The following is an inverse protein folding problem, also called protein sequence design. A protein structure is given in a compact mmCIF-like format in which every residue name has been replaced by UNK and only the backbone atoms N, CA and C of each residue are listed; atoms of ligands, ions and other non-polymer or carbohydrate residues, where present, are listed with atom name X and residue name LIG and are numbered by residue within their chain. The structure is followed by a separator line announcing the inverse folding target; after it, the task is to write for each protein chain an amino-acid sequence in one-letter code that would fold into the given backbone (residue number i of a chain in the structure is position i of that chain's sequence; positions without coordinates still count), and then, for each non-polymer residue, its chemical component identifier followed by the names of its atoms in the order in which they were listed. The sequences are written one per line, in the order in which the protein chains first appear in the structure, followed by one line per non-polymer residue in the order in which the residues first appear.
data_IF_869407065157
#
_entry.id   IF_869407065157
#
_cell.length_a   1.000
_cell.length_b   1.000
_cell.length_c   1.000
_cell.angle_alpha   90.00
_cell.angle_beta   90.00
_cell.angle_gamma   90.00
#
_symmetry.space_group_name_H-M   'P 1'
#
loop_
_entity.id
_entity.type
_entity.pdbx_description
1 polymer ?
#
# COMPACT_ATOMS: atom_id res chain seq x y z
N UNK A 1 -19.72 -27.11 -4.61
CA UNK A 1 -20.92 -25.53 -5.25
C UNK A 1 -20.41 -24.66 -5.02
N UNK A 2 -19.66 -23.90 -6.14
CA UNK A 2 -19.32 -22.35 -6.12
C UNK A 2 -21.00 -21.19 -5.94
N UNK A 3 -20.79 -20.11 -5.35
CA UNK A 3 -22.01 -19.37 -5.83
C UNK A 3 -22.37 -19.10 -7.07
N UNK A 4 -23.42 -19.54 -7.41
CA UNK A 4 -24.33 -19.44 -8.74
C UNK A 4 -24.15 -17.85 -8.72
N UNK A 5 -23.87 -17.49 -9.91
CA UNK A 5 -24.39 -16.18 -10.49
C UNK A 5 -25.40 -16.36 -10.87
N UNK A 6 -26.36 -15.94 -10.32
CA UNK A 6 -28.10 -15.04 -10.77
C UNK A 6 -28.22 -14.42 -9.88
N UNK A 7 -28.52 -12.81 -10.48
CA UNK A 7 -28.49 -11.76 -9.39
C UNK A 7 -28.35 -10.29 -10.74
N UNK A 8 -28.75 -9.91 -10.83
CA UNK A 8 -28.23 -8.39 -11.90
C UNK A 8 -27.66 -7.40 -10.89
N UNK A 9 -26.78 -7.62 -10.37
CA UNK A 9 -25.96 -6.56 -9.66
C UNK A 9 -24.56 -6.27 -11.04
N UNK A 10 -23.98 -5.55 -10.82
CA UNK A 10 -22.76 -5.43 -11.74
C UNK A 10 -21.87 -5.95 -11.41
N UNK A 11 -21.40 -6.64 -12.58
CA UNK A 11 -20.08 -8.14 -12.58
C UNK A 11 -19.04 -7.15 -12.22
N UNK A 12 -18.91 -6.49 -11.02
CA UNK A 12 -17.61 -5.63 -10.61
C UNK A 12 -17.07 -6.83 -9.20
N UNK A 13 -15.78 -6.70 -9.12
CA UNK A 13 -15.03 -7.65 -8.30
C UNK A 13 -15.07 -6.77 -6.65
N UNK A 14 -14.62 -7.35 -5.49
CA UNK A 14 -15.08 -6.02 -4.44
C UNK A 14 -13.86 -5.38 -4.54
N UNK A 15 -12.88 -5.41 -5.20
CA UNK A 15 -11.86 -4.15 -5.24
C UNK A 15 -12.67 -3.08 -6.23
N UNK A 16 -12.46 -3.53 -7.21
CA UNK A 16 -13.82 -2.04 -8.19
C UNK A 16 -14.71 -1.92 -7.37
N UNK A 17 -15.85 -2.27 -6.32
CA UNK A 17 -16.55 -1.50 -5.38
C UNK A 17 -15.37 -0.98 -4.28
N UNK A 18 -15.08 -1.44 -3.73
CA UNK A 18 -14.42 -0.94 -2.52
C UNK A 18 -13.21 0.44 -3.09
N UNK A 19 -12.70 0.15 -4.23
CA UNK A 19 -12.35 1.68 -4.85
C UNK A 19 -13.30 2.98 -4.90
N UNK A 20 -14.39 2.58 -5.34
CA UNK A 20 -15.50 3.52 -6.09
C UNK A 20 -16.23 3.89 -4.81
N UNK A 21 -16.19 2.97 -3.58
CA UNK A 21 -16.22 3.57 -2.33
C UNK A 21 -15.68 4.52 -1.92
N UNK A 22 -13.91 4.40 -1.87
CA UNK A 22 -13.21 4.96 -1.56
C UNK A 22 -13.04 6.76 -2.33
N UNK A 23 -13.05 6.13 -3.89
CA UNK A 23 -13.48 7.63 -4.16
C UNK A 23 -14.17 8.94 -3.79
N UNK A 24 -15.55 7.70 -3.61
CA UNK A 24 -16.99 8.69 -2.65
C UNK A 24 -16.47 9.37 -1.73
N UNK A 25 -15.52 8.53 -0.54
CA UNK A 25 -15.14 8.93 0.58
C UNK A 25 -14.35 10.32 0.55
N UNK A 26 -13.25 10.21 -0.72
CA UNK A 26 -12.38 11.02 -1.01
C UNK A 26 -12.85 12.21 -1.84
N UNK A 27 -13.36 11.93 -2.53
CA UNK A 27 -14.86 13.29 -3.09
C UNK A 27 -15.31 13.89 -1.82
N UNK A 28 -16.39 13.37 -1.00
CA UNK A 28 -17.03 14.04 0.33
C UNK A 28 -15.65 14.71 1.14
N UNK A 29 -14.80 14.09 1.37
CA UNK A 29 -13.96 15.02 2.38
C UNK A 29 -12.92 15.66 1.78
N UNK A 30 -12.05 15.39 1.01
CA UNK A 30 -11.18 16.59 -0.09
C UNK A 30 -11.87 17.61 -0.77
N UNK A 31 -12.78 17.00 -1.66
CA UNK A 31 -13.44 18.10 -2.67
C UNK A 31 -14.41 18.85 -2.37
N UNK A 32 -15.43 18.49 -1.54
CA UNK A 32 -16.17 19.24 -0.98
C UNK A 32 -15.92 20.29 0.20
N UNK A 33 -14.79 20.09 0.52
CA UNK A 33 -14.63 20.74 1.70
C UNK A 33 -14.15 22.10 1.31
N UNK A 34 -14.43 22.81 0.15
CA UNK A 34 -13.48 23.82 -0.39
C UNK A 34 -12.83 24.70 0.35
N UNK A 35 -13.08 26.11 0.12
CA UNK A 35 -11.74 26.91 0.08
C UNK A 35 -10.56 26.61 1.64
N UNK A 36 -11.30 25.93 2.75
CA UNK A 36 -10.42 25.34 3.71
C UNK A 36 -9.71 23.73 3.73
N UNK A 37 -9.85 23.37 2.00
CA UNK A 37 -9.02 22.76 1.83
C UNK A 37 -8.16 22.83 1.27
N UNK A 38 -8.06 23.99 0.21
CA UNK A 38 -7.32 24.47 -0.29
C UNK A 38 -5.53 25.44 0.74
N UNK A 39 -6.23 26.05 1.80
CA UNK A 39 -5.53 26.25 2.87
C UNK A 39 -4.59 25.09 3.14
N UNK A 40 -4.61 24.32 4.04
CA UNK A 40 -4.11 22.97 4.68
C UNK A 40 -3.02 22.76 3.77
N UNK A 41 -3.90 22.53 2.14
CA UNK A 41 -3.04 21.67 1.10
C UNK A 41 -1.76 22.05 1.11
N UNK A 42 -1.81 23.66 0.41
CA UNK A 42 -0.17 24.30 0.33
C UNK A 42 0.41 24.32 1.79
N UNK A 43 -0.46 24.70 2.68
CA UNK A 43 0.37 24.64 4.25
C UNK A 43 1.53 23.12 4.75
N UNK A 44 0.51 22.22 4.80
CA UNK A 44 0.88 20.75 4.74
C UNK A 44 2.02 20.56 4.00
N UNK A 45 1.94 20.75 2.36
CA UNK A 45 2.59 20.23 1.27
C UNK A 45 3.87 20.10 1.10
N UNK A 46 4.64 18.97 1.51
CA UNK A 46 5.89 19.05 1.89
C UNK A 46 6.45 18.86 0.16
N UNK A 47 8.15 19.75 0.15
CA UNK A 47 9.03 19.50 -1.00
C UNK A 47 10.25 18.85 -0.48
N UNK A 48 10.50 17.61 -1.30
CA UNK A 48 11.81 17.00 -0.75
C UNK A 48 12.68 17.33 -0.83
N UNK A 49 13.33 18.68 -2.05
CA UNK A 49 14.24 19.34 -1.86
C UNK A 49 14.69 19.92 -1.24
N UNK A 50 13.86 20.42 0.38
CA UNK A 50 13.73 20.96 1.30
C UNK A 50 14.03 19.95 2.75
N UNK A 51 14.17 18.61 2.37
CA UNK A 51 14.39 17.68 3.40
C UNK A 51 15.58 17.26 3.58
N UNK A 52 16.06 17.63 4.91
CA UNK A 52 17.21 17.28 5.18
C UNK A 52 18.04 15.78 5.00
N UNK A 53 18.44 14.94 4.45
CA UNK A 53 18.53 13.75 4.23
C UNK A 53 19.81 12.97 4.94
N UNK A 54 21.12 14.00 5.34
CA UNK A 54 21.87 13.39 6.82
C UNK A 54 22.82 14.59 7.53
N UNK A 55 22.23 14.77 8.32
CA UNK A 55 22.96 15.67 9.31
C UNK A 55 23.62 17.51 8.73
N UNK A 56 22.57 17.81 7.78
CA UNK A 56 22.65 19.12 7.00
C UNK A 56 22.89 19.43 5.62
N UNK A 57 22.77 17.99 5.01
CA UNK A 57 22.53 17.80 3.61
C UNK A 57 21.35 17.77 2.79
N UNK A 58 20.67 18.87 2.13
CA UNK A 58 19.16 18.77 1.97
C UNK A 58 19.05 17.50 0.23
N UNK A 59 18.27 16.79 0.10
CA UNK A 59 17.75 16.39 -1.13
C UNK A 59 17.83 17.20 -1.95
N UNK A 60 18.65 16.78 -2.66
CA UNK A 60 19.00 17.64 -4.59
C UNK A 60 17.79 17.14 -5.75
N UNK A 61 17.36 16.59 -5.46
CA UNK A 61 16.26 16.45 -6.24
C UNK A 61 14.88 16.36 -6.10
N UNK A 62 13.85 16.70 -6.51
CA UNK A 62 12.46 17.42 -5.95
C UNK A 62 11.43 16.16 -6.49
N UNK A 63 12.43 14.72 -7.71
CA UNK A 63 12.07 13.97 -7.96
C UNK A 63 12.24 12.29 -6.96
N UNK A 64 11.12 11.78 -6.67
CA UNK A 64 10.97 10.78 -5.43
C UNK A 64 11.51 9.47 -6.11
N UNK A 65 11.31 9.71 -7.19
CA UNK A 65 12.37 8.47 -7.60
C UNK A 65 13.69 8.36 -8.08
N UNK A 66 14.58 9.52 -7.51
CA UNK A 66 15.88 9.80 -7.49
C UNK A 66 16.20 9.37 -6.03
N UNK A 67 15.48 9.13 -4.86
CA UNK A 67 15.78 9.08 -3.59
C UNK A 67 16.34 7.81 -3.26
N UNK A 68 16.21 7.04 -3.81
CA UNK A 68 17.08 5.57 -3.66
C UNK A 68 18.41 5.65 -3.81
N UNK A 69 18.95 6.06 -5.26
CA UNK A 69 20.34 6.59 -5.90
C UNK A 69 21.27 7.80 -4.72
N UNK A 70 20.41 8.39 -4.23
CA UNK A 70 20.80 9.54 -3.59
C UNK A 70 21.26 8.96 -2.03
N UNK A 71 20.33 8.17 -1.66
CA UNK A 71 20.13 7.55 0.01
C UNK A 71 21.29 6.95 0.09
N UNK A 72 21.54 5.76 -1.16
CA UNK A 72 22.50 4.61 -1.28
C UNK A 72 23.93 5.60 -1.30
N UNK A 73 24.05 6.69 -2.16
CA UNK A 73 25.41 7.48 -2.44
C UNK A 73 25.70 7.79 -0.83
N UNK A 74 24.85 8.63 -0.39
CA UNK A 74 24.95 9.00 0.68
C UNK A 74 25.58 8.11 2.13
N UNK A 75 25.02 7.08 2.23
CA UNK A 75 25.19 6.01 2.98
C UNK A 75 26.72 5.38 2.59
N UNK A 76 27.43 5.09 1.48
CA UNK A 76 28.34 4.70 1.29
C UNK A 76 29.48 5.47 0.93
N UNK A 77 29.43 7.17 0.91
CA UNK A 77 30.31 8.13 0.98
C UNK A 77 30.48 8.61 2.93
N UNK A 78 29.54 8.23 3.67
CA UNK A 78 29.78 8.43 5.09
C UNK A 78 30.13 7.12 5.55
N UNK A 79 31.70 7.26 5.83
CA UNK A 79 32.18 6.58 6.36
C UNK A 79 32.16 6.35 7.45
N UNK A 80 32.35 5.42 8.23
CA UNK A 80 31.73 4.53 9.72
C UNK A 80 31.75 5.84 10.76
N UNK A 81 32.05 6.67 11.33
CA UNK A 81 32.89 7.78 11.66
C UNK A 81 31.34 9.17 11.64
N UNK A 82 30.30 9.31 10.77
CA UNK A 82 29.65 10.29 10.67
C UNK A 82 28.80 10.05 11.72
N UNK A 83 28.49 10.95 12.83
CA UNK A 83 27.59 10.65 13.62
C UNK A 83 26.34 11.05 13.38
N UNK A 84 25.71 11.02 12.26
CA UNK A 84 24.33 11.05 11.63
C UNK A 84 24.23 9.62 11.49
N UNK A 85 23.35 9.54 12.63
CA UNK A 85 22.13 8.21 12.42
C UNK A 85 21.55 7.33 11.73
N UNK A 86 22.05 7.21 10.31
CA UNK A 86 21.55 6.72 9.45
C UNK A 86 20.01 6.25 9.65
N UNK A 87 19.17 7.01 8.73
CA UNK A 87 17.73 6.47 9.12
C UNK A 87 17.59 5.23 9.03
N UNK A 88 18.03 4.18 8.36
CA UNK A 88 18.25 2.57 8.15
C UNK A 88 17.61 2.39 6.88
N UNK A 89 18.40 1.25 6.07
CA UNK A 89 17.78 0.60 5.24
C UNK A 89 15.96 0.56 5.42
N UNK A 90 15.05 0.80 4.34
CA UNK A 90 13.64 0.41 5.01
C UNK A 90 12.96 -0.36 4.87
N UNK A 91 13.74 -1.27 3.93
CA UNK A 91 12.74 -2.84 4.35
C UNK A 91 14.25 -3.71 5.35
N UNK A 92 14.76 -2.90 5.98
CA UNK A 92 15.71 -4.01 7.32
C UNK A 92 17.03 -4.12 6.41
N UNK A 93 17.70 -5.23 7.11
CA UNK A 93 18.59 -5.76 6.69
C UNK A 93 18.54 -6.91 5.34
N UNK A 94 19.37 -7.26 4.55
CA UNK A 94 19.51 -7.87 3.08
C UNK A 94 19.38 -9.27 3.53
N UNK A 95 19.86 -9.79 4.77
CA UNK A 95 19.57 -10.92 5.21
C UNK A 95 18.00 -11.36 5.51
N UNK A 96 17.53 -10.46 5.51
CA UNK A 96 15.72 -10.76 6.23
C UNK A 96 15.45 -10.79 4.60
N UNK A 97 14.74 -12.43 4.83
CA UNK A 97 13.85 -13.01 3.43
C UNK A 97 12.55 -13.02 3.62
N UNK A 98 12.23 -11.38 3.36
CA UNK A 98 10.75 -11.01 3.24
C UNK A 98 9.92 -11.82 2.60
N UNK A 99 10.36 -12.46 2.24
CA UNK A 99 8.85 -13.12 1.25
C UNK A 99 9.05 -14.73 1.59
N UNK A 100 9.68 -15.23 2.68
CA UNK A 100 9.63 -16.25 2.79
C UNK A 100 8.62 -17.21 3.97
N UNK A 101 8.47 -18.89 3.34
CA UNK A 101 7.76 -19.58 4.13
C UNK A 101 7.28 -19.46 5.57
N UNK A 102 8.65 -19.47 5.98
CA UNK A 102 9.64 -19.33 7.26
C UNK A 102 8.82 -18.16 8.32
N UNK A 103 8.64 -17.18 7.25
CA UNK A 103 8.13 -15.60 7.99
C UNK A 103 6.83 -15.64 8.04
N UNK A 104 5.99 -16.57 7.51
CA UNK A 104 4.64 -16.57 6.65
C UNK A 104 4.42 -17.24 8.51
N UNK A 105 4.71 -18.59 8.75
CA UNK A 105 4.56 -19.52 9.83
C UNK A 105 4.38 -18.99 11.19
N UNK A 106 5.36 -18.01 11.50
CA UNK A 106 5.98 -17.14 12.30
C UNK A 106 5.07 -16.05 12.75
N UNK A 107 4.38 -15.53 12.13
CA UNK A 107 3.71 -14.24 11.83
C UNK A 107 1.73 -14.58 12.19
N UNK A 108 1.65 -15.83 11.38
CA UNK A 108 0.29 -16.35 12.05
C UNK A 108 0.50 -16.51 13.19
N UNK A 109 1.21 -17.12 13.66
CA UNK A 109 1.01 -17.18 15.27
C UNK A 109 1.23 -16.61 16.21
N UNK A 110 1.99 -15.40 16.03
CA UNK A 110 2.54 -14.42 17.15
C UNK A 110 2.20 -13.29 17.42
N UNK A 111 1.38 -12.44 16.52
CA UNK A 111 1.35 -10.97 15.94
C UNK A 111 -0.46 -10.55 16.16
N UNK A 112 -1.13 -10.95 15.41
CA UNK A 112 -2.12 -10.96 14.95
C UNK A 112 -3.16 -11.64 15.73
N UNK A 113 -4.52 -11.41 16.22
CA UNK A 113 -5.47 -12.46 16.69
C UNK A 113 -6.42 -13.01 15.94
N UNK A 114 -5.96 -13.55 14.73
CA UNK A 114 -6.51 -14.22 13.65
C UNK A 114 -6.85 -15.78 14.28
N UNK A 115 -6.48 -15.88 15.06
CA UNK A 115 -6.60 -17.38 15.93
C UNK A 115 -7.64 -17.24 17.33
N UNK A 116 -8.26 -15.83 17.78
CA UNK A 116 -8.99 -15.30 18.99
C UNK A 116 -10.78 -15.51 18.53
N UNK A 117 -11.05 -16.18 17.47
CA UNK A 117 -12.20 -15.93 17.24
C UNK A 117 -12.80 -14.55 16.64
N UNK A 118 -12.00 -13.54 16.91
CA UNK A 118 -12.47 -11.96 16.51
C UNK A 118 -11.08 -11.70 15.82
N UNK A 119 -10.99 -11.07 14.88
CA UNK A 119 -10.11 -9.72 14.07
C UNK A 119 -9.69 -9.87 12.47
N UNK A 120 -9.07 -8.65 12.61
CA UNK A 120 -8.61 -8.65 11.29
C UNK A 120 -7.43 -8.92 10.81
N UNK A 121 -6.83 -9.93 9.85
CA UNK A 121 -6.16 -10.84 9.48
C UNK A 121 -5.12 -9.79 8.10
N UNK A 122 -3.94 -9.74 9.17
CA UNK A 122 -2.75 -8.56 8.01
C UNK A 122 -2.53 -9.71 7.08
N UNK A 123 -2.18 -8.88 6.06
CA UNK A 123 -1.80 -10.05 4.21
C UNK A 123 -0.02 -9.88 4.25
N UNK A 124 0.34 -11.14 3.89
CA UNK A 124 1.87 -11.33 3.98
C UNK A 124 2.25 -10.02 3.99
N UNK A 125 1.98 -9.35 2.63
CA UNK A 125 2.89 -8.15 1.91
C UNK A 125 2.65 -6.79 3.20
N UNK A 126 1.80 -6.85 4.18
CA UNK A 126 1.79 -5.90 4.98
C UNK A 126 2.94 -6.19 6.05
N UNK A 127 2.92 -7.54 6.66
CA UNK A 127 3.61 -8.16 7.43
C UNK A 127 5.34 -7.78 7.35
N UNK A 128 5.70 -7.61 5.66
CA UNK A 128 7.11 -7.39 5.11
C UNK A 128 6.67 -6.34 4.37
N UNK A 129 5.85 -4.94 4.20
CA UNK A 129 5.74 -3.52 4.26
C UNK A 129 7.66 -3.37 4.87
N UNK A 130 8.16 -2.52 3.74
CA UNK A 130 9.19 -1.56 3.57
C UNK A 130 9.10 0.16 4.66
N UNK A 131 9.27 -0.67 6.08
CA UNK A 131 8.66 0.78 7.16
C UNK A 131 9.66 1.16 8.21
N UNK A 132 10.97 0.32 8.01
CA UNK A 132 11.60 0.22 9.42
C UNK A 132 12.61 1.46 9.98
N UNK A 133 12.79 2.11 8.63
CA UNK A 133 13.62 3.54 8.22
C UNK A 133 12.28 4.60 9.42
N UNK A 134 11.20 3.99 9.43
CA UNK A 134 10.42 4.74 10.42
C UNK A 134 10.08 4.86 11.93
N UNK A 135 11.15 3.66 12.53
CA UNK A 135 11.80 3.31 14.14
C UNK A 135 12.85 4.53 14.22
N UNK A 136 13.60 4.94 13.10
CA UNK A 136 14.45 5.51 13.15
C UNK A 136 15.19 6.82 13.11
N UNK A 137 13.54 7.66 12.69
CA UNK A 137 13.37 9.04 12.27
C UNK A 137 14.10 9.78 13.07
N UNK A 138 14.84 10.94 12.74
CA UNK A 138 15.37 11.65 13.49
C UNK A 138 14.76 13.32 12.36
N UNK A 139 14.09 14.44 13.80
CA UNK A 139 13.93 15.58 13.72
C UNK A 139 14.20 16.67 14.35
N UNK A 140 15.80 16.84 14.42
CA UNK A 140 16.30 17.57 15.49
C UNK A 140 15.66 19.05 15.21
N UNK A 141 15.83 19.38 13.76
CA UNK A 141 15.24 21.00 13.07
C UNK A 141 13.53 20.80 13.34
N UNK A 142 12.73 21.12 13.85
CA UNK A 142 11.65 21.61 13.84
C UNK A 142 10.87 21.86 12.36
N UNK A 143 11.84 22.94 11.65
CA UNK A 143 11.32 23.82 10.60
C UNK A 143 10.97 22.83 9.37
N UNK A 144 11.56 22.30 9.62
CA UNK A 144 11.61 21.37 8.43
C UNK A 144 10.76 19.67 8.23
N UNK A 145 9.91 19.89 9.46
CA UNK A 145 9.43 18.34 10.18
C UNK A 145 8.29 17.97 8.81
N UNK A 146 7.82 18.87 8.25
CA UNK A 146 7.15 17.98 6.84
C UNK A 146 7.62 17.53 5.82
N UNK A 147 8.54 18.38 5.96
CA UNK A 147 9.49 17.69 4.36
C UNK A 147 10.21 16.70 4.75
N UNK A 148 11.04 16.84 6.26
CA UNK A 148 11.43 15.33 6.63
C UNK A 148 10.85 14.16 6.51
N UNK A 149 9.60 14.39 7.04
CA UNK A 149 8.29 13.81 7.38
C UNK A 149 8.08 12.65 5.63
N UNK A 150 7.86 13.61 4.54
CA UNK A 150 7.53 13.73 3.09
C UNK A 150 8.82 12.71 3.01
N UNK A 151 9.85 12.78 3.07
CA UNK A 151 11.30 12.12 2.43
C UNK A 151 11.07 11.09 3.13
N UNK A 152 11.36 10.79 4.59
CA UNK A 152 10.69 9.00 4.94
C UNK A 152 9.65 8.49 4.69
N UNK A 153 8.96 9.16 4.43
CA UNK A 153 7.84 8.23 4.03
C UNK A 153 7.70 8.06 2.35
N UNK A 154 8.40 8.66 1.44
CA UNK A 154 8.67 8.38 0.29
C UNK A 154 9.35 7.58 -0.18
N UNK A 155 10.69 7.55 0.76
CA UNK A 155 12.07 6.62 0.86
C UNK A 155 11.32 5.15 1.10
N UNK A 156 10.52 4.81 2.27
CA UNK A 156 9.93 3.82 2.54
C UNK A 156 8.73 3.59 1.41
N UNK A 157 8.19 4.12 0.62
CA UNK A 157 7.01 4.22 -0.56
C UNK A 157 8.52 3.49 -1.85
N UNK A 158 9.46 3.96 -2.23
CA UNK A 158 10.39 3.79 -3.40
C UNK A 158 10.82 2.47 -2.96
N UNK A 159 11.65 2.37 -1.55
CA UNK A 159 11.86 0.61 -1.38
C UNK A 159 10.72 -0.21 -1.64
N UNK A 160 9.19 -0.31 -0.74
CA UNK A 160 8.40 -0.90 -1.00
C UNK A 160 7.70 -1.28 -2.60
N UNK A 161 7.89 -0.32 -3.69
CA UNK A 161 7.81 -0.03 -5.25
C UNK A 161 8.45 -1.20 -5.70
N UNK A 162 9.95 -1.05 -5.45
CA UNK A 162 11.11 -1.64 -5.76
C UNK A 162 10.91 -3.41 -5.30
N UNK A 163 10.37 -3.70 -4.45
CA UNK A 163 10.63 -4.87 -4.01
C UNK A 163 9.17 -5.57 -4.02
N UNK A 164 8.25 -4.99 -4.48
CA UNK A 164 6.75 -5.85 -4.61
C UNK A 164 7.22 -6.74 -5.67
N UNK A 165 8.08 -6.15 -6.78
CA UNK A 165 8.08 -6.93 -8.07
C UNK A 165 8.57 -8.14 -8.16
N UNK A 166 10.09 -8.27 -6.96
CA UNK A 166 11.00 -9.73 -6.59
C UNK A 166 9.92 -10.40 -5.93
N UNK A 167 8.98 -9.91 -5.33
CA UNK A 167 7.60 -11.21 -4.56
C UNK A 167 7.03 -11.03 -5.53
N UNK A 168 6.38 -10.33 -6.13
CA UNK A 168 5.33 -10.64 -7.21
C UNK A 168 6.04 -12.08 -7.97
N UNK A 169 7.20 -11.70 -8.88
CA UNK A 169 7.54 -12.95 -9.58
C UNK A 169 7.72 -14.50 -8.89
N UNK A 170 8.27 -14.33 -7.75
CA UNK A 170 8.40 -15.49 -6.93
C UNK A 170 7.25 -15.96 -6.44
N UNK A 171 5.94 -15.31 -6.42
CA UNK A 171 4.37 -16.14 -5.63
C UNK A 171 4.08 -16.37 -7.17
N UNK A 172 4.25 -15.40 -8.38
CA UNK A 172 4.02 -16.12 -9.47
C UNK A 172 4.26 -17.37 -10.10
N UNK A 173 5.23 -17.48 -9.63
CA UNK A 173 5.97 -18.60 -9.86
C UNK A 173 5.78 -20.17 -9.35
N UNK A 174 5.56 -19.61 -8.08
CA UNK A 174 4.88 -20.77 -7.35
C UNK A 174 3.48 -20.92 -7.36
N UNK A 175 2.53 -20.05 -7.76
CA UNK A 175 1.27 -20.42 -7.86
C UNK A 175 0.66 -19.69 -9.55
N UNK A 176 1.14 -20.18 -10.24
CA UNK A 176 0.94 -19.64 -11.49
C UNK A 176 -0.42 -19.64 -12.37
N UNK A 177 -1.48 -19.92 -11.52
CA UNK A 177 -2.99 -19.66 -11.79
C UNK A 177 -3.50 -18.50 -12.78
N UNK A 178 -2.70 -17.22 -12.89
CA UNK A 178 -3.06 -16.40 -13.46
C UNK A 178 -4.16 -15.22 -12.84
N UNK A 179 -3.71 -15.43 -11.20
CA UNK A 179 -4.66 -14.41 -10.64
C UNK A 179 -4.63 -12.76 -11.19
N UNK A 180 -6.11 -12.20 -11.44
CA UNK A 180 -6.08 -11.03 -11.40
C UNK A 180 -5.17 -9.69 -10.73
N UNK A 181 -4.47 -9.84 -10.15
CA UNK A 181 -3.70 -9.31 -9.11
C UNK A 181 -2.32 -8.56 -10.42
N UNK A 182 -3.08 -7.21 -10.65
CA UNK A 182 -2.10 -6.24 -11.45
C UNK A 182 -0.69 -5.93 -10.35
N UNK A 183 0.73 -5.83 -10.79
CA UNK A 183 1.50 -5.00 -10.21
C UNK A 183 0.86 -3.66 -9.81
N UNK A 184 0.53 -3.36 -10.25
CA UNK A 184 -0.87 -1.89 -9.47
C UNK A 184 -1.53 -2.12 -8.26
N UNK A 185 -2.11 -3.34 -8.62
CA UNK A 185 -2.95 -3.19 -7.28
C UNK A 185 -2.17 -3.54 -5.87
N UNK A 186 -1.31 -4.02 -6.26
CA UNK A 186 -0.15 -4.48 -4.84
C UNK A 186 -0.12 -3.17 -4.11
N UNK A 187 1.13 -2.13 -5.28
CA UNK A 187 1.28 -1.12 -5.06
C UNK A 187 0.08 -0.40 -4.49
N UNK A 188 -1.12 -0.37 -4.92
CA UNK A 188 -2.22 0.34 -4.25
C UNK A 188 -2.57 -0.22 -3.05
N UNK A 189 -2.37 -1.29 -3.05
CA UNK A 189 -2.28 -1.58 -1.26
C UNK A 189 -1.47 -1.33 -0.21
N UNK A 190 0.12 -1.52 -0.67
CA UNK A 190 1.01 -0.94 0.15
C UNK A 190 1.31 0.27 0.02
N UNK A 191 0.68 1.41 -1.17
CA UNK A 191 0.71 2.40 -0.52
C UNK A 191 -1.05 3.07 0.55
N UNK A 192 -2.01 2.20 0.38
CA UNK A 192 -3.14 2.49 1.39
C UNK A 192 -2.70 1.71 2.67
N UNK A 193 -2.42 0.86 2.65
CA UNK A 193 -1.20 0.65 3.82
C UNK A 193 -0.05 1.50 4.67
N UNK A 194 0.78 2.05 3.77
CA UNK A 194 1.89 3.45 4.19
C UNK A 194 1.02 4.10 4.85
N UNK A 195 -0.06 4.81 4.19
CA UNK A 195 -1.24 5.70 4.50
C UNK A 195 -1.53 5.82 5.28
N UNK A 196 -2.26 4.60 6.11
CA UNK A 196 -2.93 4.02 7.58
C UNK A 196 -2.05 4.21 8.26
N UNK A 197 -0.59 3.93 8.21
CA UNK A 197 0.47 4.06 9.27
C UNK A 197 0.94 5.19 9.56
N UNK A 198 0.83 6.10 8.52
CA UNK A 198 0.99 7.63 8.49
C UNK A 198 0.14 8.62 9.09
N UNK A 199 -1.09 8.24 8.99
CA UNK A 199 -2.85 8.50 9.78
C UNK A 199 -2.91 7.85 11.15
N UNK A 200 -2.16 6.85 11.43
CA UNK A 200 -2.28 5.97 12.78
C UNK A 200 -3.10 5.03 12.68
N UNK A 201 -3.88 4.47 11.47
CA UNK A 201 -5.22 3.89 11.50
C UNK A 201 -4.76 2.35 11.25
N UNK A 202 -3.67 1.91 11.13
CA UNK A 202 -2.92 0.79 10.83
C UNK A 202 -3.56 -0.23 12.16
N UNK A 203 -4.29 -1.11 11.67
CA UNK A 203 -4.62 -2.18 12.55
C UNK A 203 -2.85 -2.80 12.88
N UNK A 204 -2.52 -3.15 12.07
CA UNK A 204 -1.44 -4.07 12.47
C UNK A 204 -0.32 -3.44 13.47
N UNK A 205 -0.74 -4.52 14.66
CA UNK A 205 0.50 -4.22 15.71
C UNK A 205 -0.39 -4.75 17.19
N UNK A 206 0.22 -4.61 18.10
CA UNK A 206 0.11 -4.83 19.95
C UNK A 206 1.74 -4.96 20.47
N UNK A 207 2.25 -4.43 20.33
CA UNK A 207 3.27 -4.41 21.04
C UNK A 207 4.56 -3.65 20.88
N UNK A 208 5.47 -3.47 21.78
CA UNK A 208 5.84 -1.95 22.07
C UNK A 208 6.82 -1.31 21.04
N UNK A 209 6.60 -1.70 19.91
CA UNK A 209 7.50 -1.38 18.16
C UNK A 209 6.61 -0.26 17.85
N UNK A 210 5.50 -0.70 18.04
CA UNK A 210 4.21 0.20 17.54
C UNK A 210 3.85 1.47 18.30
N UNK A 211 3.71 1.15 19.56
CA UNK A 211 3.88 2.27 20.35
C UNK A 211 5.12 3.43 20.07
N UNK A 212 6.60 2.73 20.39
CA UNK A 212 7.48 4.03 19.48
C UNK A 212 7.04 4.53 18.30
N UNK A 213 6.68 3.70 17.36
CA UNK A 213 6.57 4.27 16.21
C UNK A 213 5.59 5.60 16.31
N UNK A 214 4.40 5.15 16.77
CA UNK A 214 3.13 6.02 16.82
C UNK A 214 3.88 7.04 17.89
N UNK A 215 4.84 6.96 18.90
CA UNK A 215 5.64 8.50 19.50
C UNK A 215 6.02 8.76 18.59
N UNK A 216 6.76 8.58 17.59
CA UNK A 216 7.70 9.20 17.04
C UNK A 216 7.02 10.04 15.79
N UNK A 217 5.25 9.70 15.39
CA UNK A 217 5.14 10.16 14.55
C UNK A 217 4.33 11.50 15.17
N UNK A 218 3.70 11.13 16.47
CA UNK A 218 3.32 12.38 17.14
C UNK A 218 3.85 13.31 17.45
N UNK A 219 5.44 13.22 17.48
CA UNK A 219 6.31 14.35 17.79
C UNK A 219 6.48 14.36 16.77
N UNK A 220 6.60 14.31 15.34
CA UNK A 220 6.47 15.11 13.95
C UNK A 220 5.35 15.97 13.66
N UNK A 221 4.05 15.44 14.24
CA UNK A 221 2.78 15.98 13.50
C UNK A 221 2.91 17.06 15.40
N UNK A 222 3.36 17.22 15.97
CA UNK A 222 3.67 18.07 17.07
C UNK A 222 3.98 19.03 16.07
N UNK A 223 5.06 19.11 15.60
CA UNK A 223 6.63 20.12 15.64
C UNK A 223 5.75 20.65 14.18
N UNK A 224 4.99 20.23 13.24
CA UNK A 224 4.03 20.32 11.98
C UNK A 224 2.92 20.84 12.39
N UNK A 225 2.12 20.73 13.43
CA UNK A 225 1.19 21.94 14.01
C UNK A 225 1.81 22.92 14.47
N UNK A 226 3.15 23.28 15.30
CA UNK A 226 3.22 24.17 15.78
C UNK A 226 3.89 25.40 14.65
N UNK A 227 4.34 24.60 13.47
CA UNK A 227 4.54 25.13 12.61
C UNK A 227 3.60 26.14 11.20
N UNK A 228 2.76 25.43 10.82
CA UNK A 228 2.10 25.65 10.48
C UNK A 228 0.74 26.44 10.73
N UNK A 229 0.82 26.63 12.17
CA UNK A 229 -0.09 27.04 12.84
C UNK A 229 0.11 28.41 13.89
N UNK A 230 1.27 29.01 13.41
CA UNK A 230 2.46 29.92 13.64
C UNK A 230 2.54 31.26 12.51
N UNK A 231 2.56 30.41 11.09
CA UNK A 231 2.58 30.95 10.13
C UNK A 231 1.35 32.27 9.33
N UNK A 232 1.28 32.74 7.96
CA UNK A 232 0.51 33.69 8.10
C UNK A 232 -0.98 33.44 8.06
N UNK A 233 -1.34 32.28 7.62
CA UNK A 233 -2.68 31.32 7.52
C UNK A 233 -2.92 30.72 9.36
N UNK A 234 -2.20 31.23 10.02
CA UNK A 234 -1.86 30.66 11.37
C UNK A 234 -3.76 30.10 12.26
N UNK A 235 -4.23 31.25 11.97
CA UNK A 235 -5.35 31.46 13.02
C UNK A 235 -6.41 30.44 12.18
N UNK A 236 -6.42 30.65 10.62
CA UNK A 236 -7.26 29.21 10.21
C UNK A 236 -7.02 27.61 10.60
N UNK A 237 -6.02 27.53 10.08
CA UNK A 237 -5.61 26.57 10.59
C UNK A 237 -5.31 26.29 12.39
N UNK A 238 -5.10 26.91 13.05
CA UNK A 238 -5.55 27.02 14.78
C UNK A 238 -6.94 26.52 14.84
N UNK A 239 -7.82 26.95 14.26
CA UNK A 239 -9.20 26.82 14.18
C UNK A 239 -9.67 25.70 13.83
N UNK A 240 -8.75 25.08 12.46
CA UNK A 240 -8.95 23.93 12.20
C UNK A 240 -8.95 22.41 13.18
N UNK A 241 -7.80 22.65 13.70
CA UNK A 241 -6.49 21.60 14.32
C UNK A 241 -7.06 21.64 16.23
N UNK A 242 -7.63 22.58 16.35
CA UNK A 242 -8.10 23.18 17.94
C UNK A 242 -7.56 22.16 18.98
N UNK A 243 -8.60 21.61 18.92
CA UNK A 243 -8.93 20.04 19.18
C UNK A 243 -8.05 18.43 18.80
N UNK A 244 -7.43 18.70 18.33
CA UNK A 244 -6.44 17.83 17.64
C UNK A 244 -5.07 17.53 18.16
N UNK A 245 -4.68 18.48 19.27
CA UNK A 245 -3.53 17.87 20.07
C UNK A 245 -3.79 16.39 21.12
N UNK A 246 -4.93 16.71 21.58
CA UNK A 246 -5.46 15.96 22.82
C UNK A 246 -5.73 14.46 21.81
N UNK A 247 -6.02 14.48 20.41
CA UNK A 247 -6.46 13.70 19.67
C UNK A 247 -5.56 12.87 18.94
N UNK A 248 -4.28 12.87 19.14
CA UNK A 248 -2.69 12.88 18.98
C UNK A 248 -2.71 12.72 17.15
N UNK A 249 -3.26 14.38 16.85
CA UNK A 249 -3.05 15.01 15.48
C UNK A 249 -3.95 14.13 14.60
N UNK A 250 -5.03 13.29 14.44
CA UNK A 250 -5.55 12.52 13.66
C UNK A 250 -6.11 13.53 12.56
N UNK A 251 -6.54 14.90 12.84
CA UNK A 251 -7.06 15.59 11.87
C UNK A 251 -5.85 15.93 11.09
N UNK A 252 -4.80 16.52 11.32
CA UNK A 252 -3.58 17.03 10.74
C UNK A 252 -2.66 15.77 10.07
N UNK A 253 -2.92 14.35 10.46
CA UNK A 253 -2.00 13.37 9.83
C UNK A 253 -3.56 13.15 8.31
N UNK A 254 -4.39 13.39 8.19
CA UNK A 254 -5.30 12.67 7.30
C UNK A 254 -4.87 13.54 6.36
N UNK A 255 -5.06 15.79 6.88
CA UNK A 255 -4.70 16.54 6.03
C UNK A 255 -3.50 16.65 5.35
N UNK A 256 -2.23 16.12 5.91
CA UNK A 256 -1.16 15.91 5.98
C UNK A 256 -0.85 14.88 4.26
N UNK A 257 -1.39 13.61 4.95
CA UNK A 257 -1.52 12.65 4.07
C UNK A 257 -2.41 13.25 2.69
N UNK A 258 -3.74 13.57 2.59
CA UNK A 258 -3.89 14.43 1.39
C UNK A 258 -3.11 15.18 0.81
N UNK A 259 -2.70 15.88 1.55
CA UNK A 259 -1.69 16.66 0.71
C UNK A 259 -0.06 16.29 0.31
N UNK A 260 -0.09 15.08 0.14
CA UNK A 260 1.32 14.61 0.21
C UNK A 260 1.30 13.47 -0.56
N UNK A 261 0.34 12.70 -0.61
CA UNK A 261 -0.29 11.30 -1.36
C UNK A 261 0.21 11.21 -2.80
N UNK A 262 0.34 12.18 -3.64
CA UNK A 262 0.28 12.19 -4.73
C UNK A 262 2.01 11.58 -4.99
N UNK A 263 2.51 12.59 -4.35
CA UNK A 263 4.02 12.63 -4.06
C UNK A 263 4.50 11.11 -3.55
N UNK A 264 3.95 10.56 -3.01
CA UNK A 264 4.13 9.11 -2.24
C UNK A 264 3.90 8.04 -3.18
N UNK A 265 2.86 8.35 -3.75
CA UNK A 265 2.10 7.70 -5.62
C UNK A 265 3.28 7.38 -6.57
N UNK A 266 3.86 8.74 -6.38
CA UNK A 266 5.22 8.34 -7.59
C UNK A 266 5.86 7.85 -7.07
N UNK A 267 6.54 8.11 -5.96
CA UNK A 267 7.72 7.15 -5.43
C UNK A 267 7.51 5.57 -5.57
N UNK A 268 6.60 5.07 -4.64
CA UNK A 268 6.03 4.17 -5.06
C UNK A 268 5.75 3.10 -6.21
N UNK A 269 5.45 3.82 -7.25
CA UNK A 269 5.87 3.53 -8.67
C UNK A 269 6.79 3.95 -9.70
N UNK A 270 8.30 3.83 -9.08
CA UNK A 270 9.31 4.75 -9.86
C UNK A 270 9.53 3.73 -10.98
N UNK A 271 9.93 2.61 -10.68
CA UNK A 271 9.98 1.06 -11.44
C UNK A 271 10.09 1.16 -13.02
N UNK A 272 10.76 1.19 -13.91
CA UNK A 272 10.81 1.44 -15.28
C UNK A 272 9.85 0.18 -16.02
N UNK A 273 10.01 -0.96 -14.83
CA UNK A 273 9.05 -1.79 -15.35
C UNK A 273 7.63 -2.10 -14.84
N UNK A 274 7.27 -0.95 -14.42
CA UNK A 274 6.01 -0.74 -14.83
C UNK A 274 5.73 -0.02 -15.94
N UNK A 275 6.47 0.31 -16.97
CA UNK A 275 6.26 1.02 -17.90
C UNK A 275 5.06 0.26 -18.80
N UNK A 276 3.95 0.53 -19.15
CA UNK A 276 2.88 0.13 -19.58
C UNK A 276 1.63 -0.87 -18.90
N UNK A 277 2.29 -0.60 -17.39
CA UNK A 277 1.39 -1.27 -16.71
C UNK A 277 -0.02 -0.04 -16.11
N UNK A 278 -0.99 -1.14 -16.18
CA UNK A 278 -2.19 -0.49 -15.78
C UNK A 278 -2.74 -0.62 -14.65
N UNK A 279 -3.57 0.30 -14.06
CA UNK A 279 -4.57 0.65 -12.69
C UNK A 279 -5.75 -0.10 -13.49
N UNK A 280 -6.51 -1.39 -12.68
CA UNK A 280 -7.57 -1.66 -13.20
C UNK A 280 -8.94 -1.42 -13.18
N UNK A 281 -9.11 0.43 -12.26
CA UNK A 281 -10.39 1.12 -12.68
C UNK A 281 -9.81 2.55 -13.79
N UNK A 282 -10.69 2.65 -14.42
CA UNK A 282 -10.72 4.05 -15.39
C UNK A 282 -10.83 5.39 -14.37
N UNK A 283 -9.71 5.34 -13.64
CA UNK A 283 -9.91 6.89 -12.33
C UNK A 283 -9.50 8.46 -13.03
N UNK A 284 -8.60 7.98 -14.40
CA UNK A 284 -8.29 9.20 -14.95
C UNK A 284 -8.86 10.31 -15.65
N UNK A 285 -8.43 11.38 -15.33
CA UNK A 285 -9.26 12.15 -16.21
C UNK A 285 -9.04 12.36 -17.74
N UNK A 286 -9.81 11.97 -19.06
CA UNK A 286 -9.47 11.74 -20.29
C UNK A 286 -8.87 13.11 -20.88
N UNK A 287 -8.01 13.10 -21.40
CA UNK A 287 -7.25 14.35 -22.00
C UNK A 287 -8.19 15.07 -23.14
N UNK A 288 -9.73 14.59 -23.45
CA UNK A 288 -10.16 15.12 -24.32
C UNK A 288 -11.35 16.54 -23.66
N UNK A 289 -11.33 17.40 -23.72
CA UNK A 289 -12.04 18.68 -23.02
C UNK A 289 -13.92 18.55 -23.62
N UNK A 290 -14.45 17.51 -23.67
CA UNK A 290 -15.76 17.18 -24.14
C UNK A 290 -17.01 17.84 -22.62
N UNK A 291 -17.99 17.82 -23.05
CA UNK A 291 -19.26 17.70 -22.06
C UNK A 291 -19.41 16.45 -21.22
N UNK A 292 -18.85 15.29 -21.44
CA UNK A 292 -18.91 13.68 -20.80
C UNK A 292 -17.53 13.84 -20.37
N UNK A 293 -17.46 13.86 -19.09
CA UNK A 293 -16.39 12.89 -18.19
C UNK A 293 -16.10 11.78 -18.38
N UNK A 294 -15.19 11.28 -19.44
CA UNK A 294 -14.63 10.15 -19.84
C UNK A 294 -13.62 9.76 -18.87
N UNK A 295 -13.72 8.94 -18.37
CA UNK A 295 -12.91 8.46 -17.32
C UNK A 295 -11.48 7.18 -18.04
N UNK A 296 -10.22 7.22 -18.16
CA UNK A 296 -9.44 6.79 -18.47
C UNK A 296 -8.17 5.57 -17.66
N UNK A 297 -8.09 4.72 -18.03
CA UNK A 297 -7.51 3.77 -17.29
C UNK A 297 -5.66 4.68 -17.33
N UNK A 298 -5.18 4.77 -15.81
CA UNK A 298 -3.85 4.87 -15.51
C UNK A 298 -3.21 3.30 -16.40
N UNK A 299 -2.22 4.21 -18.00
CA UNK A 299 -1.74 3.09 -19.00
C UNK A 299 -0.35 2.78 -18.61
N UNK A 300 0.51 3.74 -17.85
CA UNK A 300 1.78 3.58 -17.64
C UNK A 300 2.11 3.81 -16.51
N UNK A 301 3.08 3.43 -15.85
CA UNK A 301 3.53 2.80 -14.41
C UNK A 301 2.46 2.87 -12.84
N UNK A 302 1.14 2.54 -13.55
CA UNK A 302 0.36 2.75 -12.64
C UNK A 302 0.10 4.10 -12.40
N UNK A 303 0.26 5.39 -13.04
CA UNK A 303 -0.27 6.68 -13.13
C UNK A 303 -0.99 6.76 -13.92
N UNK A 304 -1.86 8.58 -13.81
CA UNK A 304 -2.48 9.10 -14.29
C UNK A 304 -1.65 9.82 -15.15
N UNK A 305 -1.72 10.60 -16.83
CA UNK A 305 -0.71 11.76 -17.02
C UNK A 305 -1.25 12.87 -16.35
N UNK A 306 0.37 13.41 -16.43
CA UNK A 306 0.95 14.65 -15.48
C UNK A 306 0.42 15.63 -17.05
N UNK A 307 -1.09 16.56 -17.17
CA UNK A 307 -1.09 17.33 -18.21
C UNK A 307 -0.31 18.73 -17.78
N UNK A 308 0.77 19.26 -18.79
CA UNK A 308 2.14 20.03 -18.77
C UNK A 308 1.31 21.23 -19.23
N UNK A 309 0.98 22.30 -18.47
CA UNK A 309 0.57 23.59 -18.59
C UNK A 309 0.05 24.77 -18.63
N UNK A 310 -1.14 24.18 -17.34
CA UNK A 310 -2.16 24.87 -17.17
C UNK A 310 -1.72 25.61 -15.92
N UNK A 311 -1.41 26.93 -15.73
CA UNK A 311 -1.34 27.68 -14.78
C UNK A 311 -2.82 27.96 -14.28
N UNK A 312 -3.46 27.32 -13.12
CA UNK A 312 -5.08 27.56 -13.11
C UNK A 312 -5.87 26.65 -13.47
N UNK A 313 -5.95 26.35 -12.15
CA UNK A 313 -7.71 25.62 -11.76
C UNK A 313 -7.93 24.27 -13.16
N UNK A 314 -7.73 23.31 -12.17
CA UNK A 314 -8.26 21.52 -12.79
C UNK A 314 -7.27 20.50 -12.03
N UNK A 315 -7.23 20.13 -10.89
CA UNK A 315 -6.92 18.95 -10.81
C UNK A 315 -6.29 17.54 -11.55
N UNK A 316 -5.16 17.76 -11.74
CA UNK A 316 -3.99 16.86 -11.75
C UNK A 316 -3.79 16.02 -11.04
N UNK A 317 -4.65 14.68 -11.32
CA UNK A 317 -4.71 13.52 -10.00
C UNK A 317 -3.77 12.42 -10.63
N UNK A 318 -2.72 12.18 -9.86
CA UNK A 318 -1.40 11.09 -10.71
C UNK A 318 -2.03 9.78 -10.02
N UNK A 319 -2.19 9.54 -9.22
CA UNK A 319 -2.89 8.90 -8.21
C UNK A 319 -4.20 8.18 -8.91
N UNK A 320 -4.63 7.14 -9.55
CA UNK A 320 -5.21 6.30 -10.08
C UNK A 320 -6.58 5.72 -8.79
N UNK A 321 -5.63 5.11 -7.66
CA UNK A 321 -6.29 4.13 -6.54
C UNK A 321 -6.83 5.58 -5.55
N UNK A 322 -7.69 5.18 -4.76
CA UNK A 322 -8.15 5.49 -3.55
C UNK A 322 -8.42 4.09 -2.45
N UNK A 323 -8.14 2.91 -2.65
CA UNK A 323 -7.74 2.34 -1.46
C UNK A 323 -7.24 2.90 -0.40
N UNK A 324 -6.52 4.09 -0.19
CA UNK A 324 -6.03 4.69 1.25
C UNK A 324 -7.87 5.47 1.64
N UNK A 325 -8.65 5.71 1.11
CA UNK A 325 -10.01 5.72 1.93
C UNK A 325 -10.97 4.77 2.22
N UNK A 326 -10.87 3.79 2.01
CA UNK A 326 -11.17 2.34 2.18
C UNK A 326 -10.88 1.74 3.40
N UNK A 327 -11.24 1.34 4.45
CA UNK A 327 -10.71 0.86 5.81
C UNK A 327 -10.39 -0.62 5.59
N UNK A 328 -8.99 -0.49 6.22
CA UNK A 328 -8.01 -1.22 6.12
C UNK A 328 -8.38 -3.14 6.43
N UNK A 329 -9.55 -2.95 7.25
CA UNK A 329 -10.03 -4.68 7.04
C UNK A 329 -10.26 -5.06 6.15
N UNK A 330 -11.19 -4.03 5.38
CA UNK A 330 -11.55 -4.70 3.82
C UNK A 330 -10.90 -4.57 3.02
N UNK A 331 -9.77 -4.12 2.62
CA UNK A 331 -8.66 -4.13 2.11
C UNK A 331 -8.61 -5.40 2.31
N UNK A 332 -6.97 -5.93 3.57
CA UNK A 332 -7.05 -6.93 3.79
C UNK A 332 -7.62 -8.35 3.73
N UNK A 333 -8.99 -8.05 4.18
CA UNK A 333 -10.20 -9.15 3.91
C UNK A 333 -10.21 -9.47 2.05
N UNK A 334 -10.29 -8.64 1.45
CA UNK A 334 -10.18 -8.42 0.00
C UNK A 334 -8.92 -9.26 -0.35
N UNK A 335 -7.87 -8.56 -0.02
CA UNK A 335 -6.64 -9.47 -0.55
C UNK A 335 -6.46 -10.65 -0.30
N UNK A 336 -6.72 -10.84 1.17
CA UNK A 336 -6.79 -12.46 1.75
C UNK A 336 -7.66 -13.21 0.63
N UNK A 337 -8.93 -12.87 0.37
CA UNK A 337 -10.42 -13.68 -0.33
C UNK A 337 -9.38 -13.89 -1.54
N UNK A 338 -8.60 -13.07 -2.49
CA UNK A 338 -7.82 -13.26 -3.54
C UNK A 338 -6.97 -14.32 -3.35
N UNK A 339 -6.14 -14.06 -2.48
CA UNK A 339 -4.50 -15.06 -2.00
C UNK A 339 -5.53 -16.14 -2.23
N UNK A 340 -6.34 -16.67 -1.39
CA UNK A 340 -7.25 -17.63 -0.71
C UNK A 340 -7.64 -18.41 -2.75
N UNK A 341 -8.03 -17.73 -3.01
CA UNK A 341 -8.69 -18.29 -4.27
C UNK A 341 -7.62 -18.87 -5.53
N UNK A 342 -6.53 -17.76 -5.35
CA UNK A 342 -4.71 -18.31 -5.90
C UNK A 342 -4.24 -19.72 -5.19
N UNK A 343 -4.35 -19.64 -4.34
CA UNK A 343 -3.97 -20.98 -3.52
C UNK A 343 -4.49 -22.54 -3.68
N UNK A 344 -5.80 -21.70 -3.45
CA UNK A 344 -7.27 -23.38 -3.39
C UNK A 344 -7.16 -23.69 -5.05
N UNK A 345 -6.92 -22.81 -6.03
CA UNK A 345 -6.68 -23.82 -7.59
C UNK A 345 -5.17 -23.85 -7.43
N UNK A 346 -4.76 -24.01 -7.24
CA UNK A 346 -3.35 -25.02 -7.31
C UNK A 346 -3.59 -26.19 -6.47
N UNK A 347 -3.94 -26.19 -5.55
CA UNK A 347 -3.76 -27.04 -4.49
C UNK A 347 -5.12 -28.02 -5.31
N UNK A 348 -6.46 -27.85 -5.78
CA UNK A 348 -7.35 -28.13 -6.82
C UNK A 348 -6.96 -28.87 -7.84
N UNK A 349 -6.18 -28.32 -8.04
CA UNK A 349 -5.25 -29.19 -9.84
C UNK A 349 -4.12 -29.76 -9.13
N UNK A 350 -3.63 -29.67 -7.78
CA UNK A 350 -2.75 -30.81 -7.26
C UNK A 350 -3.68 -32.43 -7.06
N UNK A 351 -4.88 -31.96 -6.55
CA UNK A 351 -5.64 -32.68 -6.37
C UNK A 351 -6.30 -33.86 -7.43
N UNK A 352 -6.57 -32.91 -8.11
CA UNK A 352 -7.24 -33.72 -9.73
C UNK A 352 -5.74 -34.30 -10.82
N UNK A 353 -4.64 -33.83 -10.57
CA UNK A 353 -3.90 -34.60 -11.03
C UNK A 353 -3.27 -35.97 -10.25
N UNK A 354 -3.44 -36.18 -9.07
CA UNK A 354 -2.72 -37.45 -8.49
C UNK A 354 -4.10 -38.43 -7.89
N UNK A 355 -5.39 -37.83 -7.99
CA UNK A 355 -6.87 -38.38 -7.70
C UNK A 355 -7.41 -38.30 -8.42
N UNK A 356 -7.91 -37.81 -9.65
CA UNK A 356 -8.80 -37.76 -10.66
C UNK A 356 -8.20 -37.24 -12.06
N UNK A 357 -7.70 -38.22 -12.84
CA UNK A 357 -7.15 -38.10 -13.99
C UNK A 357 -7.76 -38.87 -15.25
N UNK A 358 -8.72 -37.79 -15.81
CA UNK A 358 -9.40 -39.31 -16.94
C UNK A 358 -8.30 -39.48 -18.08
N UNK A 359 -7.42 -39.01 -18.63
CA UNK A 359 -6.63 -39.25 -19.53
C UNK A 359 -5.51 -40.46 -18.82
N UNK A 360 -5.28 -40.64 -17.81
CA UNK A 360 -5.05 -41.76 -17.17
C UNK A 360 -5.40 -42.55 -16.23
N UNK A 361 -6.87 -42.83 -16.57
CA UNK A 361 -7.90 -43.58 -16.08
C UNK A 361 -8.06 -43.64 -14.72
N UNK A 362 -7.72 -42.62 -14.09
CA UNK A 362 -7.49 -42.13 -11.92
C UNK A 362 -8.30 -42.11 -11.34
N UNK A 363 -8.94 -42.81 -10.96
CA UNK A 363 -10.00 -42.56 -9.93
C UNK A 363 -9.87 -42.83 -8.43
N UNK A 364 -9.56 -42.20 -7.90
CA UNK A 364 -9.30 -42.19 -6.01
C UNK A 364 -9.88 -41.55 -4.99
N UNK A 365 -10.55 -42.63 -4.16
CA UNK A 365 -11.11 -42.15 -3.25
C UNK A 365 -10.13 -41.18 -2.03
N UNK A 366 -10.98 -40.37 -1.23
CA UNK A 366 -10.13 -40.14 -0.46
C UNK A 366 -9.52 -40.87 0.94
N UNK A 367 -9.67 -42.19 1.25
CA UNK A 367 -9.03 -42.94 1.47
C UNK A 367 -8.03 -43.84 0.57
N UNK A 368 -7.18 -43.40 -0.32
CA UNK A 368 -6.25 -43.92 -1.00
C UNK A 368 -6.68 -45.07 -1.99
N UNK A 369 -7.93 -45.72 -2.14
CA UNK A 369 -8.47 -46.58 -3.16
C UNK A 369 -9.08 -45.94 -4.64
N UNK A 370 -8.09 -47.05 -5.46
CA UNK A 370 -8.61 -46.80 -6.72
C UNK A 370 -9.83 -47.57 -7.19
N UNK A 371 -10.85 -46.05 -7.24
CA UNK A 371 -12.14 -46.64 -7.50
C UNK A 371 -13.08 -47.47 -8.58
N UNK A 372 -11.72 -47.23 -10.12
CA UNK A 372 -11.67 -47.76 -10.76
C UNK A 372 -11.76 -49.16 -11.00
N UNK A 373 -10.44 -49.97 -10.51
CA UNK A 373 -10.40 -51.43 -9.86
C UNK A 373 -11.91 -51.66 -9.11
N UNK A 374 -12.33 -50.80 -8.01
CA UNK A 374 -13.38 -50.95 -7.12
C UNK A 374 -14.68 -51.19 -7.68
N UNK A 375 -14.58 -50.47 -9.17
CA UNK A 375 -16.07 -50.76 -9.67
C UNK A 375 -16.01 -51.93 -10.68
N UNK A 376 -14.58 -52.41 -10.61
CA UNK A 376 -14.89 -53.86 -11.04
C UNK A 376 -14.90 -54.86 -10.71
N UNK A 377 -15.21 -54.80 -9.19
CA UNK A 377 -15.01 -55.61 -7.88
C UNK A 377 -16.96 -56.22 -7.57
N UNK A 378 -17.74 -54.80 -8.00
CA UNK A 378 -19.01 -54.99 -7.70
C UNK A 378 -19.50 -56.19 -8.85
N UNK A 379 -19.71 -57.18 -7.91
CA UNK A 379 -20.12 -58.43 -8.96
C UNK A 379 -19.23 -59.53 -9.31
N UNK A 380 -18.04 -59.76 -8.19
CA UNK A 380 -17.12 -60.61 -8.18
C UNK A 380 -16.83 -61.11 -6.60
N UNK A 381 -17.15 -60.27 -5.60
CA UNK A 381 -17.42 -60.55 -4.49
C UNK A 381 -18.61 -60.87 -3.50
N UNK A 382 -19.70 -61.19 -4.59
CA UNK A 382 -20.89 -61.52 -4.33
C UNK A 382 -21.37 -62.35 -4.98
N UNK A 383 -20.57 -63.74 -4.37
CA UNK A 383 -20.88 -65.14 -4.10
C UNK A 383 -21.95 -65.51 -2.80
#
# INVERSE_FOLDING_TARGET
MGPTVDGGGSSQDAKHVLDEFGKQVYDEIVKNGGADAENYIEALKGQLSLATLLGGESASSPNPCNLESEYTKLINGSGSGSGVAARGHPCGSASDKRFSKERVSKYDEKKIGCSNSEGACAPFRRLSLCNKNFQKINNDDSTNAKHNLLLDVCLAANHEGQSIKTYRDQYDAEYPSGSGHTTCTMLARSFADIGDIVRGRDLYGGNKKKEKLEENFKKYFQQIHGNVTSGSNGQALKDRYNDDTDKNYYKLREDWWTANRETVWEAITCSDDLKGASYFRSTCKSSGGGISETREQARDKCRCEKKSGTSGDGDVTIVPTYFDYVPQYLRWFEEWAEDFCRKKKKYVDIVKTYCLDEAKEKYCSLNGYDCTKTKLAVGKYRM
#
